data_IF_462283102159
#
_entry.id   IF_462283102159
#
_cell.length_a   1.000
_cell.length_b   1.000
_cell.length_c   1.000
_cell.angle_alpha   90.00
_cell.angle_beta   90.00
_cell.angle_gamma   90.00
#
_symmetry.space_group_name_H-M   'P 1'
#
loop_
_entity.id
_entity.type
_entity.pdbx_description
1 polymer ?
#
# COMPACT_ATOMS: atom_id res chain seq x y z
N UNK A 1 38.54 41.12 11.79
CA UNK A 1 38.28 39.70 12.54
C UNK A 1 37.04 40.14 13.64
N UNK A 2 36.40 38.88 13.23
CA UNK A 2 35.20 38.44 14.72
C UNK A 2 33.69 39.04 14.29
N UNK A 3 33.01 39.05 13.78
CA UNK A 3 31.70 39.37 13.62
C UNK A 3 30.67 39.09 12.77
N UNK A 4 31.21 37.90 11.71
CA UNK A 4 30.47 37.15 10.90
C UNK A 4 29.54 35.70 11.48
N UNK A 5 30.19 34.86 12.59
CA UNK A 5 29.70 33.71 12.95
C UNK A 5 28.66 33.39 13.59
N UNK A 6 28.14 34.68 14.24
CA UNK A 6 27.02 34.52 15.08
C UNK A 6 25.69 34.49 14.73
N UNK A 7 25.34 34.46 13.32
CA UNK A 7 23.72 34.44 13.04
C UNK A 7 23.40 32.91 12.63
N UNK A 8 24.61 32.02 12.41
CA UNK A 8 24.20 30.43 11.97
C UNK A 8 23.90 30.03 12.80
N UNK A 9 24.62 30.24 14.30
CA UNK A 9 24.34 29.44 15.08
C UNK A 9 22.88 29.81 16.06
N UNK A 10 22.43 30.76 15.81
CA UNK A 10 21.53 31.44 16.75
C UNK A 10 20.15 30.90 15.81
N UNK A 11 20.04 30.84 14.59
CA UNK A 11 19.41 30.50 13.40
C UNK A 11 19.27 28.86 13.80
N UNK A 12 20.06 28.14 13.48
CA UNK A 12 20.22 26.72 14.41
C UNK A 12 19.19 26.35 15.55
N UNK A 13 19.97 27.74 16.16
CA UNK A 13 19.53 27.48 17.63
C UNK A 13 17.80 27.78 18.21
N UNK A 14 17.18 28.94 17.00
CA UNK A 14 16.22 29.17 16.71
C UNK A 14 15.16 28.34 16.51
N UNK A 15 15.81 27.59 15.32
CA UNK A 15 15.17 26.07 14.76
C UNK A 15 14.82 24.90 15.77
N UNK A 16 16.46 24.97 15.90
CA UNK A 16 16.54 23.83 17.01
C UNK A 16 15.88 23.72 18.62
N UNK A 17 15.55 25.47 19.08
CA UNK A 17 15.07 25.71 19.97
C UNK A 17 13.38 25.35 20.09
N UNK A 18 12.55 25.60 19.12
CA UNK A 18 11.07 25.64 18.35
C UNK A 18 11.70 24.32 18.27
N UNK A 19 11.88 23.18 17.78
CA UNK A 19 11.87 22.35 17.15
C UNK A 19 12.46 21.13 18.73
N UNK A 20 13.18 21.62 19.75
CA UNK A 20 13.37 21.09 20.76
C UNK A 20 11.70 20.82 21.76
N UNK A 21 11.20 22.03 21.75
CA UNK A 21 9.90 22.56 22.19
C UNK A 21 8.92 21.90 21.84
N UNK A 22 8.96 21.84 20.61
CA UNK A 22 7.81 20.44 19.77
C UNK A 22 8.47 19.21 20.24
N UNK A 23 9.72 18.52 20.31
CA UNK A 23 9.68 17.56 20.82
C UNK A 23 9.62 16.60 22.00
N UNK A 24 9.85 18.13 23.09
CA UNK A 24 8.71 18.07 24.46
C UNK A 24 7.47 18.03 24.73
N UNK A 25 6.86 18.33 23.81
CA UNK A 25 5.25 17.09 23.75
C UNK A 25 5.45 16.27 23.40
N UNK A 26 6.12 15.08 24.11
CA UNK A 26 5.58 13.79 24.34
C UNK A 26 4.43 13.13 24.83
N UNK A 27 3.69 12.61 24.09
CA UNK A 27 2.51 11.70 24.29
C UNK A 27 1.23 12.24 24.46
N UNK A 28 0.95 13.43 24.02
CA UNK A 28 -0.81 13.94 23.91
C UNK A 28 -1.78 13.04 23.17
N UNK A 29 -1.72 12.20 22.61
CA UNK A 29 -1.89 11.53 21.41
C UNK A 29 -2.99 10.33 21.73
N UNK A 30 -2.61 9.81 23.03
CA UNK A 30 -3.15 8.38 23.64
C UNK A 30 -4.63 8.88 23.97
N UNK A 31 -4.94 10.06 25.09
CA UNK A 31 -5.79 10.64 25.45
C UNK A 31 -6.91 10.91 24.81
N UNK A 32 -6.58 11.13 23.20
CA UNK A 32 -7.56 11.69 21.91
C UNK A 32 -8.07 10.37 21.36
N UNK A 33 -7.45 9.13 21.24
CA UNK A 33 -8.18 7.79 21.15
C UNK A 33 -9.00 7.69 21.61
N UNK A 34 -10.43 8.16 21.26
CA UNK A 34 -11.63 7.47 22.13
C UNK A 34 -12.16 6.23 21.69
N UNK A 35 -12.67 5.29 22.21
CA UNK A 35 -13.04 4.26 22.11
C UNK A 35 -14.90 4.50 21.73
N UNK A 36 -15.04 3.56 20.44
CA UNK A 36 -16.66 4.00 19.52
C UNK A 36 -17.74 3.04 20.57
N UNK A 37 -18.69 2.51 19.64
CA UNK A 37 -19.84 2.44 19.79
C UNK A 37 -19.96 1.52 18.56
N UNK A 38 -20.77 0.10 18.41
CA UNK A 38 -21.40 -0.75 17.85
C UNK A 38 -21.93 -1.77 18.29
N UNK A 39 -22.94 -2.14 17.48
CA UNK A 39 -24.08 -3.36 17.46
C UNK A 39 -23.14 -4.56 17.21
N UNK A 40 -21.97 -4.91 16.85
CA UNK A 40 -21.27 -6.23 16.70
C UNK A 40 -20.10 -6.13 16.76
N UNK A 41 -19.30 -5.22 17.40
CA UNK A 41 -17.94 -5.21 18.54
C UNK A 41 -18.42 -5.43 20.10
N UNK A 42 -17.78 -5.96 20.11
CA UNK A 42 -17.76 -6.02 22.01
C UNK A 42 -17.18 -4.49 22.87
N UNK A 43 -17.49 -4.65 23.70
CA UNK A 43 -16.27 -3.41 24.66
C UNK A 43 -14.80 -3.76 24.56
N UNK A 44 -14.79 -4.79 25.00
CA UNK A 44 -12.91 -6.02 24.67
C UNK A 44 -12.46 -5.53 23.41
N UNK A 45 -13.53 -5.90 22.28
CA UNK A 45 -12.47 -5.63 20.88
C UNK A 45 -12.41 -3.84 20.71
N UNK A 46 -12.83 -3.09 21.54
CA UNK A 46 -12.44 -1.54 21.25
C UNK A 46 -11.50 -0.95 22.13
N UNK A 47 -11.72 -1.64 23.18
CA UNK A 47 -9.87 -1.80 23.96
C UNK A 47 -9.07 -2.05 23.63
N UNK A 48 -8.94 -3.21 23.17
CA UNK A 48 -7.98 -4.04 22.41
C UNK A 48 -7.43 -3.24 20.93
N UNK A 49 -8.73 -2.37 20.08
CA UNK A 49 -8.06 -1.81 19.10
C UNK A 49 -7.93 -0.24 19.62
N UNK A 50 -8.27 0.77 20.49
CA UNK A 50 -7.67 1.39 21.17
C UNK A 50 -6.20 1.26 21.72
N UNK A 51 -5.94 0.30 22.18
CA UNK A 51 -4.74 0.44 22.87
C UNK A 51 -2.95 -0.08 21.21
N UNK A 52 -4.01 -0.30 20.18
CA UNK A 52 -3.19 -1.10 19.20
C UNK A 52 -2.92 0.52 18.31
N UNK A 53 -4.41 1.48 18.17
CA UNK A 53 -3.97 2.14 17.83
C UNK A 53 -3.31 3.45 18.21
N UNK A 54 -3.19 3.26 19.92
CA UNK A 54 -2.67 4.18 20.99
C UNK A 54 -0.60 3.97 20.24
N UNK A 55 -0.50 2.64 20.05
CA UNK A 55 1.16 2.18 20.45
C UNK A 55 1.23 2.31 18.75
N UNK A 56 0.46 2.43 17.50
CA UNK A 56 1.01 2.65 16.04
C UNK A 56 1.17 3.85 16.20
N UNK A 57 0.12 5.02 16.66
CA UNK A 57 -0.28 6.00 15.91
C UNK A 57 1.46 7.07 17.17
N UNK A 58 1.82 6.40 18.35
CA UNK A 58 2.96 6.69 19.04
C UNK A 58 4.44 5.88 18.01
N UNK A 59 3.96 4.80 17.46
CA UNK A 59 5.28 4.69 16.63
C UNK A 59 5.68 5.35 15.32
N UNK A 60 4.31 5.89 14.64
CA UNK A 60 4.57 7.01 13.66
C UNK A 60 4.96 8.31 13.65
N UNK A 61 4.79 8.56 15.34
CA UNK A 61 4.98 10.05 15.96
C UNK A 61 3.82 10.68 15.46
N UNK A 62 2.47 10.48 15.41
CA UNK A 62 1.53 11.12 15.21
C UNK A 62 0.70 11.94 16.34
N UNK A 63 0.62 13.54 16.73
CA UNK A 63 -0.08 14.01 16.99
C UNK A 63 -1.51 14.07 17.30
N UNK A 64 -2.47 12.73 17.44
CA UNK A 64 -3.97 13.04 17.05
C UNK A 64 -4.45 14.69 17.72
N UNK A 65 -5.64 14.54 17.03
CA UNK A 65 -6.22 15.63 17.72
C UNK A 65 -7.65 14.90 17.68
N UNK A 66 -8.01 14.05 16.98
CA UNK A 66 -8.93 13.81 17.26
C UNK A 66 -9.38 12.38 16.59
N UNK A 67 -9.76 11.48 17.26
CA UNK A 67 -10.16 9.96 16.58
C UNK A 67 -11.61 9.69 16.70
N UNK A 68 -12.12 8.57 16.19
CA UNK A 68 -13.85 8.75 16.05
C UNK A 68 -13.65 7.77 15.32
N UNK A 69 -14.49 6.32 15.78
CA UNK A 69 -15.29 4.96 14.84
C UNK A 69 -16.30 5.59 14.06
N UNK A 70 -15.67 4.85 12.64
CA UNK A 70 -16.61 5.40 11.31
C UNK A 70 -18.04 4.32 11.43
N UNK A 71 -18.23 3.63 12.67
CA UNK A 71 -19.32 2.84 12.64
C UNK A 71 -19.22 1.05 11.48
N UNK A 72 -20.40 0.16 11.78
CA UNK A 72 -20.19 -0.96 11.59
C UNK A 72 -20.14 -0.61 9.96
N UNK A 73 -21.25 0.01 9.16
CA UNK A 73 -21.68 -0.06 8.00
C UNK A 73 -19.69 0.23 7.15
N UNK A 74 -19.05 1.63 7.71
CA UNK A 74 -18.04 1.95 7.16
C UNK A 74 -17.00 0.13 7.10
N UNK A 75 -17.09 -0.35 8.44
CA UNK A 75 -15.93 -0.96 8.41
C UNK A 75 -16.62 -2.68 7.56
N UNK A 76 -17.59 -2.68 7.16
CA UNK A 76 -18.23 -3.51 6.76
C UNK A 76 -17.93 -3.55 4.70
N UNK A 77 -17.21 -2.42 4.43
CA UNK A 77 -17.54 -2.06 2.84
C UNK A 77 -15.94 -3.18 2.58
N UNK A 78 -16.03 -3.59 1.67
CA UNK A 78 -15.30 -4.99 0.68
C UNK A 78 -13.66 -3.89 0.38
N UNK A 79 -13.87 -2.58 0.48
CA UNK A 79 -12.32 -2.05 -0.25
C UNK A 79 -11.74 -2.40 1.46
N UNK A 80 -12.18 -2.39 2.94
CA UNK A 80 -11.23 -2.47 3.67
C UNK A 80 -10.93 -3.98 4.21
N UNK A 81 -12.15 -4.95 3.87
CA UNK A 81 -11.72 -6.24 4.23
C UNK A 81 -10.79 -7.06 2.91
N UNK A 82 -10.88 -6.53 1.77
CA UNK A 82 -10.22 -6.68 0.99
C UNK A 82 -8.54 -6.18 1.38
N UNK A 83 -8.37 -5.04 1.54
CA UNK A 83 -7.40 -4.46 2.01
C UNK A 83 -6.51 -5.47 3.34
N UNK A 84 -6.86 -5.50 4.04
CA UNK A 84 -7.04 -6.57 5.28
C UNK A 84 -6.73 -7.73 5.08
N UNK A 85 -7.18 -8.76 3.98
CA UNK A 85 -6.79 -9.62 3.04
C UNK A 85 -5.32 -10.12 2.34
N UNK A 86 -5.01 -8.93 1.66
CA UNK A 86 -3.92 -8.57 0.79
C UNK A 86 -2.73 -8.51 1.77
N UNK A 87 -3.15 -7.87 3.25
CA UNK A 87 -2.37 -7.31 4.32
C UNK A 87 -1.83 -8.60 4.88
N UNK A 88 -2.80 -9.49 5.13
CA UNK A 88 -2.57 -10.88 5.61
C UNK A 88 -1.28 -11.23 4.60
N UNK A 89 -1.77 -11.94 3.79
CA UNK A 89 -1.30 -12.76 2.84
C UNK A 89 0.02 -12.48 2.39
N UNK A 90 0.33 -11.09 2.42
CA UNK A 90 1.54 -10.08 1.77
C UNK A 90 2.66 -10.77 2.84
N UNK A 91 2.21 -10.84 4.71
CA UNK A 91 3.45 -11.30 5.62
C UNK A 91 3.31 -12.65 5.91
N UNK A 92 1.78 -13.45 5.71
CA UNK A 92 1.65 -14.75 6.17
C UNK A 92 2.06 -15.64 5.29
N UNK A 93 1.33 -15.33 3.31
CA UNK A 93 1.52 -16.05 2.15
C UNK A 93 0.52 -17.14 2.74
N UNK A 94 -0.71 -17.24 3.12
CA UNK A 94 -1.29 -17.64 3.96
C UNK A 94 -2.95 -16.69 3.17
N UNK A 95 -4.26 -17.64 2.39
CA UNK A 95 -5.48 -16.99 2.35
C UNK A 95 -6.25 -16.71 3.07
N UNK A 96 -7.01 -15.92 3.76
CA UNK A 96 -7.48 -16.11 4.67
C UNK A 96 -8.89 -16.25 3.84
N UNK A 97 -10.05 -16.26 4.71
CA UNK A 97 -11.38 -16.74 3.93
C UNK A 97 -11.93 -15.23 3.82
N UNK A 98 -12.53 -14.79 3.05
CA UNK A 98 -13.12 -13.57 3.32
C UNK A 98 -14.43 -13.25 4.64
N UNK A 99 -14.92 -13.68 4.94
CA UNK A 99 -15.98 -14.12 5.68
C UNK A 99 -15.42 -14.24 7.45
N UNK A 100 -14.48 -14.33 7.43
CA UNK A 100 -13.67 -14.35 8.64
C UNK A 100 -12.88 -13.40 8.96
N UNK A 101 -12.75 -12.61 8.00
CA UNK A 101 -11.86 -11.05 8.45
C UNK A 101 -12.66 -9.52 8.67
N UNK A 102 -13.04 -9.70 10.18
CA UNK A 102 -13.35 -8.18 10.49
C UNK A 102 -12.61 -7.00 10.85
N UNK A 103 -13.13 -5.76 10.65
CA UNK A 103 -12.17 -4.78 10.42
C UNK A 103 -13.39 -3.63 11.21
N UNK A 104 -12.68 -3.03 11.80
CA UNK A 104 -12.86 -1.69 12.83
C UNK A 104 -12.36 -0.58 11.89
N UNK A 105 -13.00 0.60 11.72
CA UNK A 105 -12.61 1.48 10.95
C UNK A 105 -12.48 2.93 11.50
N UNK A 106 -11.54 3.59 11.40
CA UNK A 106 -11.78 5.22 12.54
C UNK A 106 -10.86 6.29 11.65
N UNK A 107 -11.71 7.40 11.78
CA UNK A 107 -11.49 8.64 11.09
C UNK A 107 -10.03 8.86 12.01
N UNK A 108 -8.94 9.62 11.73
CA UNK A 108 -7.78 10.03 12.91
C UNK A 108 -7.86 11.87 11.92
N UNK A 109 -7.91 12.34 12.90
CA UNK A 109 -7.90 13.71 12.69
C UNK A 109 -6.33 13.96 13.39
N UNK A 110 -5.39 14.54 12.96
CA UNK A 110 -3.63 13.98 13.14
C UNK A 110 -2.38 14.78 12.63
N UNK A 111 -1.75 15.27 12.42
CA UNK A 111 -0.64 16.15 12.51
C UNK A 111 0.68 14.66 12.54
N UNK A 112 1.79 14.78 11.98
CA UNK A 112 3.39 14.10 11.81
C UNK A 112 3.38 15.36 13.33
N UNK A 113 4.29 14.70 14.18
CA UNK A 113 5.33 15.61 15.25
C UNK A 113 7.03 15.40 14.34
N UNK A 114 7.51 16.47 14.42
CA UNK A 114 8.55 16.82 14.37
C UNK A 114 9.70 15.65 15.03
N UNK A 115 10.35 14.82 14.41
CA UNK A 115 11.27 13.87 14.90
C UNK A 115 12.71 13.70 14.10
N UNK A 116 13.57 13.84 14.11
CA UNK A 116 15.04 13.48 13.93
C UNK A 116 15.16 13.09 12.63
N UNK A 117 14.58 11.89 12.59
CA UNK A 117 14.17 10.84 11.71
C UNK A 117 13.55 11.45 10.06
N UNK A 118 12.57 11.69 10.97
CA UNK A 118 11.62 12.74 9.73
C UNK A 118 11.45 13.81 9.48
N UNK A 119 13.11 14.43 9.92
CA UNK A 119 13.46 15.71 9.70
C UNK A 119 14.69 14.86 8.41
N UNK A 120 15.52 14.57 8.49
CA UNK A 120 16.14 13.67 7.45
C UNK A 120 15.30 13.91 6.33
N UNK A 121 14.22 12.78 6.34
CA UNK A 121 13.67 12.10 5.46
C UNK A 121 12.87 13.36 4.53
N UNK A 122 12.71 14.43 5.50
CA UNK A 122 11.51 15.29 4.33
C UNK A 122 12.59 16.15 3.58
N UNK A 123 13.93 16.80 4.35
CA UNK A 123 14.45 17.82 3.74
C UNK A 123 15.02 17.39 2.55
N UNK A 124 14.66 16.27 2.11
CA UNK A 124 15.04 15.41 0.63
C UNK A 124 13.44 15.58 -0.23
N UNK A 125 12.59 15.84 0.10
CA UNK A 125 11.17 16.31 -0.41
C UNK A 125 10.53 17.63 -0.91
N UNK A 126 10.07 17.97 -1.76
CA UNK A 126 8.88 19.52 -1.56
C UNK A 126 8.25 19.81 -0.49
N UNK A 127 8.31 20.52 0.21
CA UNK A 127 6.69 20.66 1.06
C UNK A 127 6.84 20.39 2.16
N UNK A 128 7.98 20.42 3.43
CA UNK A 128 8.39 20.49 4.64
C UNK A 128 7.12 20.96 5.42
N UNK A 129 6.50 21.68 5.15
CA UNK A 129 5.42 22.51 5.99
C UNK A 129 4.69 21.46 5.60
N UNK A 130 3.91 20.96 4.18
CA UNK A 130 2.56 20.12 4.41
C UNK A 130 2.56 19.02 5.10
N UNK A 131 4.18 18.36 5.57
CA UNK A 131 3.74 17.42 5.79
C UNK A 131 3.37 17.23 7.30
N UNK A 132 3.73 18.25 8.13
CA UNK A 132 3.43 18.41 9.61
C UNK A 132 2.16 19.46 9.53
N UNK A 133 1.46 19.74 8.53
CA UNK A 133 -0.41 20.29 8.70
C UNK A 133 -0.69 19.28 9.56
N UNK A 134 -2.18 19.49 9.86
CA UNK A 134 -2.91 18.45 10.84
C UNK A 134 -3.68 18.23 9.04
N UNK A 135 -3.72 16.39 8.74
CA UNK A 135 -4.64 16.03 8.11
C UNK A 135 -5.52 14.96 8.75
N UNK A 136 -6.66 14.50 7.90
CA UNK A 136 -7.33 13.62 8.19
C UNK A 136 -6.84 12.32 7.83
N UNK A 137 -7.13 11.18 7.83
CA UNK A 137 -6.87 9.72 7.79
C UNK A 137 -7.94 8.73 8.06
N UNK A 138 -7.99 7.93 7.35
CA UNK A 138 -8.97 6.36 8.05
C UNK A 138 -7.67 5.80 8.24
N UNK A 139 -8.11 4.83 9.30
CA UNK A 139 -7.00 3.84 9.99
C UNK A 139 -8.15 2.80 9.76
N UNK A 140 -7.50 2.00 9.34
CA UNK A 140 -8.37 0.34 9.80
C UNK A 140 -7.33 -0.56 10.44
N UNK A 141 -8.14 -0.92 11.46
CA UNK A 141 -7.88 -2.44 12.22
C UNK A 141 -8.07 -3.53 11.69
N UNK A 142 -7.64 -4.27 11.70
CA UNK A 142 -8.87 -5.96 11.35
C UNK A 142 -7.93 -7.20 12.19
N UNK A 143 -8.96 -8.02 12.12
CA UNK A 143 -8.77 -9.22 13.08
C UNK A 143 -9.17 -10.15 12.00
N UNK A 144 -8.29 -11.54 12.06
CA UNK A 144 -8.95 -12.95 10.65
C UNK A 144 -9.06 -14.03 11.49
N UNK A 145 -9.88 -14.38 11.94
CA UNK A 145 -10.04 -15.88 12.39
C UNK A 145 -10.50 -15.78 13.50
N UNK A 146 -10.80 -14.68 14.09
CA UNK A 146 -11.19 -14.32 15.50
C UNK A 146 -9.71 -14.51 16.35
N UNK A 147 -8.49 -14.42 15.54
CA UNK A 147 -6.88 -14.13 16.50
C UNK A 147 -6.77 -12.78 16.70
N UNK A 148 -6.00 -11.72 16.62
CA UNK A 148 -6.07 -10.56 17.50
C UNK A 148 -6.04 -9.50 16.52
N UNK A 149 -6.38 -8.31 17.25
CA UNK A 149 -6.28 -7.26 16.30
C UNK A 149 -4.71 -6.58 16.09
N UNK A 150 -5.17 -6.35 14.54
CA UNK A 150 -3.78 -5.81 13.49
C UNK A 150 -3.87 -4.71 13.46
N UNK A 151 -3.01 -3.78 13.12
CA UNK A 151 -2.82 -2.27 12.29
C UNK A 151 -2.34 -2.57 10.69
N UNK A 152 -3.56 -2.15 10.10
CA UNK A 152 -3.33 -2.98 8.11
C UNK A 152 -3.00 -1.18 7.82
N UNK A 153 -3.39 -0.20 7.85
CA UNK A 153 -2.98 0.83 7.78
C UNK A 153 -3.36 2.69 7.52
N UNK A 154 -3.10 3.24 7.53
CA UNK A 154 -3.28 4.82 7.62
C UNK A 154 -3.70 4.96 6.11
N UNK A 155 -4.71 5.73 5.74
CA UNK A 155 -4.97 6.23 4.12
C UNK A 155 -5.12 7.40 4.63
N UNK A 156 -4.32 8.21 3.46
CA UNK A 156 -5.04 9.80 3.36
C UNK A 156 -6.17 10.17 2.98
N UNK A 157 -6.63 11.42 2.85
CA UNK A 157 -7.78 11.64 2.18
C UNK A 157 -7.28 12.07 0.75
N UNK A 158 -6.59 11.63 0.05
CA UNK A 158 -6.40 11.26 -1.13
C UNK A 158 -7.65 10.76 -2.17
N UNK A 159 -8.49 11.26 -2.73
CA UNK A 159 -9.68 10.80 -3.77
C UNK A 159 -9.45 9.74 -4.73
N UNK A 160 -7.77 9.64 -4.89
CA UNK A 160 -7.46 9.04 -5.99
C UNK A 160 -6.63 7.74 -5.56
N UNK A 161 -6.31 7.77 -4.01
CA UNK A 161 -6.40 6.22 -4.19
C UNK A 161 -7.22 5.24 -4.65
N UNK A 162 -7.46 4.65 -5.62
CA UNK A 162 -8.40 3.00 -5.83
C UNK A 162 -7.80 2.32 -5.21
N UNK A 163 -6.34 2.09 -4.88
CA UNK A 163 -5.89 1.18 -4.11
C UNK A 163 -4.62 1.93 -2.92
N UNK A 164 -5.02 0.96 -1.96
CA UNK A 164 -3.61 1.94 -0.73
C UNK A 164 -2.33 0.45 -1.12
N UNK A 165 -2.49 -0.33 -1.78
CA UNK A 165 -1.27 -1.22 -1.35
C UNK A 165 -0.48 -1.71 -2.66
N UNK A 166 0.62 -1.07 -2.09
CA UNK A 166 1.83 -1.44 -3.03
C UNK A 166 2.33 -2.54 -2.82
N UNK A 167 2.42 -3.49 -4.31
CA UNK A 167 2.31 -4.59 -4.73
C UNK A 167 3.52 -5.38 -4.03
N UNK A 168 4.30 -6.39 -3.63
CA UNK A 168 5.59 -6.67 -3.40
C UNK A 168 5.98 -7.22 -5.06
N UNK A 169 7.24 -6.89 -5.27
CA UNK A 169 8.29 -7.16 -6.55
C UNK A 169 8.91 -7.64 -6.07
N UNK A 170 9.37 -8.84 -7.41
CA UNK A 170 10.74 -9.53 -7.17
C UNK A 170 11.15 -9.47 -8.88
N UNK A 171 11.87 -8.88 -9.36
CA UNK A 171 12.34 -8.19 -10.53
C UNK A 171 13.27 -9.39 -11.00
N UNK A 172 13.31 -10.67 -10.01
CA UNK A 172 14.38 -11.66 -11.00
C UNK A 172 16.09 -11.41 -11.37
N UNK A 173 16.64 -12.31 -11.57
CA UNK A 173 17.73 -12.01 -12.48
C UNK A 173 17.68 -11.97 -13.71
N UNK A 174 17.59 -11.10 -14.63
CA UNK A 174 17.33 -11.16 -16.11
C UNK A 174 19.20 -10.59 -16.63
N UNK A 175 19.68 -11.38 -17.87
CA UNK A 175 20.35 -11.02 -19.29
C UNK A 175 19.80 -9.73 -20.02
N UNK A 176 18.33 -9.92 -20.11
CA UNK A 176 17.82 -9.75 -21.24
C UNK A 176 17.39 -7.87 -20.92
N UNK A 177 17.08 -7.95 -19.43
CA UNK A 177 16.27 -6.88 -19.28
C UNK A 177 17.14 -6.17 -18.00
N UNK A 178 17.11 -4.66 -17.90
CA UNK A 178 17.51 -4.06 -16.36
C UNK A 178 16.71 -4.27 -15.34
N UNK A 179 16.72 -4.40 -14.35
CA UNK A 179 15.72 -4.24 -12.96
C UNK A 179 14.88 -3.43 -12.99
N UNK A 180 15.04 -1.94 -13.56
CA UNK A 180 14.25 -0.63 -13.58
C UNK A 180 12.94 -0.88 -14.81
N UNK A 181 13.60 -1.85 -16.10
CA UNK A 181 12.66 -2.36 -16.99
C UNK A 181 11.83 -3.43 -16.67
N UNK A 182 12.37 -4.27 -15.73
CA UNK A 182 11.38 -5.05 -15.29
C UNK A 182 10.26 -4.39 -14.33
N UNK A 183 10.56 -3.85 -13.36
CA UNK A 183 10.13 -2.46 -12.65
C UNK A 183 8.82 -1.95 -13.51
N UNK A 184 9.37 -1.30 -14.37
CA UNK A 184 8.22 -0.44 -15.09
C UNK A 184 7.06 -1.30 -15.72
N UNK A 185 7.62 -2.34 -16.47
CA UNK A 185 6.86 -3.48 -17.29
C UNK A 185 5.58 -3.59 -16.31
N UNK A 186 6.26 -4.15 -14.55
CA UNK A 186 5.14 -4.41 -13.88
C UNK A 186 4.11 -3.41 -13.26
N UNK A 187 4.63 -2.22 -13.18
CA UNK A 187 4.17 -0.81 -12.45
C UNK A 187 3.28 -0.66 -13.91
N UNK A 188 3.10 -0.94 -15.19
CA UNK A 188 2.34 -0.71 -16.47
C UNK A 188 1.40 -1.84 -16.43
N UNK A 189 1.96 -3.44 -15.97
CA UNK A 189 0.81 -4.03 -15.90
C UNK A 189 0.05 -4.13 -14.71
N UNK A 190 0.52 -3.40 -13.43
CA UNK A 190 -0.51 -3.33 -12.46
C UNK A 190 -1.97 -1.63 -12.47
N UNK A 191 -0.91 -0.65 -13.43
CA UNK A 191 -2.10 0.41 -13.87
C UNK A 191 -3.27 -0.31 -14.88
N UNK A 192 -2.57 -0.91 -15.82
CA UNK A 192 -3.23 -2.12 -16.56
C UNK A 192 -4.75 -2.48 -16.38
N UNK A 193 -4.44 -3.61 -15.15
CA UNK A 193 -5.12 -4.32 -14.07
C UNK A 193 -6.59 -3.24 -13.85
N UNK A 194 -5.58 -2.36 -12.94
CA UNK A 194 -6.40 -1.12 -12.05
C UNK A 194 -7.97 -0.51 -13.43
N UNK A 195 -7.17 0.02 -14.55
CA UNK A 195 -7.73 1.08 -15.14
C UNK A 195 -8.74 0.49 -16.45
N UNK A 196 -8.27 -0.86 -16.69
CA UNK A 196 -9.20 -1.69 -17.83
C UNK A 196 -10.34 -2.07 -17.28
N UNK A 197 -11.49 -2.76 -17.66
CA UNK A 197 -12.87 -2.72 -17.70
C UNK A 197 -12.41 -3.84 -17.81
N UNK A 198 -12.26 -5.16 -19.01
CA UNK A 198 -12.16 -6.52 -18.86
C UNK A 198 -11.34 -7.20 -17.20
N UNK A 199 -10.35 -6.07 -15.99
CA UNK A 199 -9.89 -6.65 -14.89
C UNK A 199 -10.43 -5.61 -14.16
N UNK A 200 -11.29 -5.00 -13.90
CA UNK A 200 -11.35 -3.89 -12.71
C UNK A 200 -11.96 -4.98 -11.40
N UNK A 201 -12.32 -5.98 -11.51
CA UNK A 201 -12.21 -6.74 -10.66
C UNK A 201 -11.26 -7.42 -9.57
N UNK A 202 -10.12 -7.09 -10.30
CA UNK A 202 -8.85 -7.33 -9.75
C UNK A 202 -7.79 -6.11 -9.23
N UNK A 203 -7.21 -7.15 -8.30
CA UNK A 203 -6.01 -5.78 -8.00
C UNK A 203 -5.08 -7.14 -7.40
N UNK A 204 -3.40 -6.22 -8.02
CA UNK A 204 -2.13 -7.06 -8.17
C UNK A 204 -1.48 -7.41 -6.72
N UNK A 205 -1.27 -8.28 -6.21
CA UNK A 205 -0.83 -8.05 -4.73
C UNK A 205 0.55 -8.61 -4.58
N UNK A 206 1.25 -9.34 -5.26
CA UNK A 206 2.37 -9.94 -5.75
C UNK A 206 2.84 -10.37 -7.35
N UNK A 207 4.22 -9.98 -7.55
CA UNK A 207 4.43 -9.99 -9.17
C UNK A 207 6.06 -10.69 -9.26
N UNK A 208 6.04 -11.38 -9.59
CA UNK A 208 7.47 -11.53 -9.96
C UNK A 208 7.53 -12.13 -11.75
N UNK A 209 8.72 -11.70 -12.14
CA UNK A 209 9.63 -11.85 -13.63
C UNK A 209 9.56 -13.46 -13.39
N UNK A 210 9.16 -13.88 -15.29
CA UNK A 210 9.19 -15.06 -14.63
C UNK A 210 10.67 -15.98 -15.20
N UNK A 211 11.33 -14.91 -16.10
CA UNK A 211 12.71 -15.32 -16.75
C UNK A 211 13.00 -15.13 -18.28
N UNK A 212 13.70 -15.12 -18.81
CA UNK A 212 14.32 -14.48 -20.32
C UNK A 212 13.56 -15.80 -21.12
N UNK A 213 13.70 -17.23 -20.95
CA UNK A 213 12.94 -17.83 -21.69
C UNK A 213 11.88 -17.74 -22.25
N UNK A 214 10.97 -16.94 -21.71
CA UNK A 214 9.92 -17.04 -21.98
C UNK A 214 9.36 -14.80 -22.92
N UNK A 215 11.01 -14.49 -22.94
CA UNK A 215 11.44 -13.19 -23.64
C UNK A 215 12.06 -13.40 -24.82
N UNK A 216 11.46 -14.67 -25.25
CA UNK A 216 12.80 -14.96 -26.52
C UNK A 216 11.86 -14.29 -27.89
N UNK A 217 11.98 -15.10 -28.93
CA UNK A 217 12.03 -13.90 -30.41
C UNK A 217 10.42 -14.98 -31.01
N UNK A 218 10.56 -16.39 -30.34
CA UNK A 218 9.67 -17.72 -30.53
C UNK A 218 7.91 -16.76 -30.44
N UNK A 219 8.47 -16.98 -28.70
CA UNK A 219 7.12 -16.50 -27.95
C UNK A 219 6.52 -14.76 -28.63
N UNK A 220 7.78 -14.20 -28.93
CA UNK A 220 7.28 -12.75 -29.19
C UNK A 220 6.09 -12.89 -30.63
N UNK A 221 7.18 -13.43 -31.72
CA UNK A 221 6.19 -14.18 -32.85
C UNK A 221 4.68 -14.70 -32.39
N UNK A 222 5.18 -15.69 -31.34
CA UNK A 222 3.90 -16.46 -31.28
C UNK A 222 2.46 -15.02 -30.91
N UNK A 223 2.51 -14.30 -29.89
CA UNK A 223 1.87 -13.28 -29.50
C UNK A 223 1.68 -12.29 -30.21
N UNK A 224 2.66 -11.95 -31.60
CA UNK A 224 2.25 -10.96 -32.25
C UNK A 224 1.18 -11.86 -33.40
N UNK A 225 1.74 -12.72 -33.85
CA UNK A 225 0.33 -13.77 -34.42
C UNK A 225 -0.87 -14.13 -34.18
N UNK A 226 -0.98 -14.00 -32.59
CA UNK A 226 -2.65 -14.09 -31.81
C UNK A 226 -2.71 -13.05 -32.00
N UNK A 227 -2.36 -11.73 -31.84
CA UNK A 227 -2.78 -10.91 -31.16
C UNK A 227 -3.21 -9.53 -32.55
N UNK A 228 -2.27 -10.08 -33.62
CA UNK A 228 -2.23 -9.29 -35.10
C UNK A 228 -1.41 -8.03 -34.81
N UNK A 229 -0.87 -8.09 -33.82
CA UNK A 229 -0.16 -6.73 -33.88
C UNK A 229 1.72 -7.17 -34.03
N UNK A 230 2.14 -5.90 -34.01
CA UNK A 230 3.81 -6.20 -34.32
C UNK A 230 4.61 -5.54 -33.27
N UNK A 231 5.11 -6.01 -31.60
CA UNK A 231 5.25 -5.85 -30.74
C UNK A 231 7.09 -6.25 -30.72
N UNK A 232 7.70 -5.59 -30.16
CA UNK A 232 9.56 -5.70 -30.20
C UNK A 232 10.15 -6.31 -29.28
N UNK A 233 9.15 -6.22 -28.24
CA UNK A 233 9.82 -6.95 -26.82
C UNK A 233 8.40 -7.47 -26.13
N UNK A 234 8.68 -8.82 -25.38
CA UNK A 234 7.28 -9.84 -24.65
C UNK A 234 7.75 -9.99 -23.61
N UNK A 235 6.94 -9.93 -22.19
CA UNK A 235 7.75 -10.41 -20.74
C UNK A 235 6.49 -11.30 -20.39
N UNK A 236 6.86 -12.77 -19.47
CA UNK A 236 5.81 -13.40 -18.90
C UNK A 236 6.16 -12.31 -17.13
N UNK A 237 5.16 -12.02 -16.82
CA UNK A 237 4.64 -11.92 -15.24
C UNK A 237 3.99 -13.23 -14.56
N UNK A 238 4.40 -13.88 -13.40
CA UNK A 238 3.59 -14.36 -12.14
C UNK A 238 2.65 -13.23 -11.21
N UNK A 239 1.58 -13.43 -11.32
CA UNK A 239 0.92 -12.97 -10.04
C UNK A 239 0.56 -13.72 -9.00
N UNK A 240 0.22 -12.70 -7.94
CA UNK A 240 -0.87 -13.10 -6.58
C UNK A 240 -1.56 -11.97 -7.41
N UNK A 241 -3.31 -12.13 -7.51
CA UNK A 241 -4.07 -11.18 -7.79
C UNK A 241 -5.41 -11.31 -6.72
N UNK A 242 -5.78 -10.45 -6.01
CA UNK A 242 -7.10 -10.29 -5.86
C UNK A 242 -8.17 -10.11 -6.33
N UNK A 243 -9.31 -11.07 -6.53
CA UNK A 243 -10.37 -10.81 -7.01
C UNK A 243 -11.37 -11.07 -6.30
N UNK A 244 -12.32 -9.68 -6.73
CA UNK A 244 -14.03 -8.76 -6.05
C UNK A 244 -14.63 -10.30 -6.18
N UNK A 245 -15.11 -10.49 -7.40
CA UNK A 245 -15.92 -11.76 -8.10
C UNK A 245 -15.81 -12.90 -7.05
N UNK A 246 -14.53 -13.34 -6.84
CA UNK A 246 -14.15 -14.71 -6.23
C UNK A 246 -13.90 -14.55 -4.82
N UNK A 247 -13.40 -12.95 -4.13
CA UNK A 247 -13.14 -12.82 -2.73
C UNK A 247 -12.32 -13.57 -2.15
N UNK A 248 -11.10 -13.67 -3.03
CA UNK A 248 -10.13 -14.63 -2.99
C UNK A 248 -8.93 -14.12 -3.93
N UNK A 249 -7.45 -14.60 -3.22
CA UNK A 249 -6.31 -14.08 -4.10
C UNK A 249 -6.44 -15.50 -4.81
N UNK A 250 -5.89 -15.32 -6.20
CA UNK A 250 -5.79 -16.09 -7.40
C UNK A 250 -3.95 -16.49 -7.05
N UNK A 251 -3.59 -17.21 -6.91
CA UNK A 251 -1.94 -17.43 -6.68
C UNK A 251 -1.25 -18.04 -8.28
N UNK A 252 -0.07 -17.35 -8.32
CA UNK A 252 0.49 -17.84 -9.53
C UNK A 252 0.38 -17.59 -11.12
N UNK A 253 -0.68 -16.65 -11.46
CA UNK A 253 -1.61 -16.44 -12.16
C UNK A 253 -0.33 -15.87 -13.49
N UNK A 254 -0.58 -16.38 -14.57
CA UNK A 254 0.28 -15.78 -15.88
C UNK A 254 -0.39 -14.46 -16.44
N UNK A 255 1.22 -13.79 -16.61
CA UNK A 255 0.56 -12.50 -17.45
C UNK A 255 1.56 -12.41 -18.40
N UNK A 256 1.56 -12.15 -20.17
CA UNK A 256 2.20 -12.07 -20.73
C UNK A 256 2.02 -10.66 -21.21
N UNK A 257 2.79 -9.41 -21.01
CA UNK A 257 2.29 -8.05 -21.51
C UNK A 257 4.06 -8.19 -22.52
N UNK A 258 3.53 -7.16 -23.45
CA UNK A 258 4.47 -6.81 -24.74
C UNK A 258 4.37 -5.62 -24.77
N UNK A 259 5.51 -4.83 -25.67
CA UNK A 259 4.91 -3.45 -26.07
C UNK A 259 6.27 -3.23 -27.65
N UNK A 260 5.54 -2.08 -28.18
CA UNK A 260 6.33 -1.91 -29.26
C UNK A 260 7.21 -0.73 -29.49
N UNK A 261 8.51 -1.19 -29.64
CA UNK A 261 9.66 0.27 -29.42
C UNK A 261 9.46 0.11 -27.62
N UNK A 262 10.21 1.96 -27.56
CA UNK A 262 9.92 2.48 -26.51
C UNK A 262 8.49 2.80 -25.68
N UNK A 263 7.45 2.05 -25.90
CA UNK A 263 5.79 1.89 -25.63
C UNK A 263 6.02 1.48 -24.52
N UNK A 264 4.49 1.94 -23.39
CA UNK A 264 4.07 1.29 -22.39
C UNK A 264 3.82 -0.43 -22.56
N UNK A 265 4.02 -1.25 -21.69
CA UNK A 265 3.64 -2.72 -21.33
C UNK A 265 1.76 -2.87 -22.00
N UNK A 266 1.53 -3.64 -22.38
CA UNK A 266 0.02 -4.21 -22.92
C UNK A 266 0.20 -5.72 -22.27
N UNK A 267 -0.90 -5.73 -21.50
CA UNK A 267 -1.82 -7.00 -21.50
C UNK A 267 -2.04 -7.51 -22.94
N UNK A 268 -1.40 -8.89 -22.90
CA UNK A 268 -1.43 -9.81 -24.54
C UNK A 268 -2.56 -11.03 -23.75
N UNK A 269 -2.19 -11.75 -22.91
CA UNK A 269 -2.58 -13.01 -22.50
C UNK A 269 -2.47 -12.69 -21.00
N UNK A 270 -3.39 -13.64 -20.96
CA UNK A 270 -3.87 -13.60 -19.36
C UNK A 270 -4.31 -15.22 -18.73
N UNK A 271 -3.40 -15.77 -18.37
CA UNK A 271 -3.82 -17.22 -17.76
C UNK A 271 -4.32 -17.32 -16.26
N UNK A 272 -5.26 -17.77 -15.72
CA UNK A 272 -5.52 -18.40 -14.31
C UNK A 272 -4.53 -19.58 -14.08
N UNK A 273 -4.04 -20.05 -13.50
CA UNK A 273 -3.16 -21.61 -13.37
C UNK A 273 -4.47 -22.63 -12.86
N UNK A 274 -5.80 -22.02 -12.37
CA UNK A 274 -6.78 -22.60 -11.96
C UNK A 274 -7.43 -23.53 -13.59
N UNK A 275 -7.72 -23.07 -14.51
CA UNK A 275 -7.89 -23.71 -15.59
C UNK A 275 -6.94 -24.75 -16.33
N UNK A 276 -5.74 -24.97 -15.90
CA UNK A 276 -5.13 -26.19 -16.36
C UNK A 276 -5.78 -27.89 -15.97
N UNK A 277 -6.59 -28.19 -15.26
CA UNK A 277 -7.17 -29.10 -15.10
C UNK A 277 -8.71 -29.74 -15.41
N UNK A 278 -8.77 -29.20 -16.56
CA UNK A 278 -10.26 -29.99 -17.37
C UNK A 278 -9.72 -30.93 -18.54
#
# INVERSE_FOLDING_TARGET
>A
MKKIIAISAAAVCLIGGIFAISAVSAHKSLDKITKGESAIYSDEDFDAVTDLLKENMNGLFMDVKNCSYLGDSKSSEEFYKREAMMTHFKNTREIAAYDDIECMTYQIQGRYSVNPRLLYAVMTTEGISEIFKTKEYTCLCARINNENWDFVSLFGNDEDYHYSFAYKLNSGDSKKYDSRDITFAIDDLANEVLENEEYKNYCVVYVKYAGDEFASKEVLNELNNESGKNYTDCMKIYADVYSSENKTILTDTEWYIARKGDKNWEIIKYDTSADNNK
#
